data_IF_809327013825
#
_entry.id   IF_809327013825
#
_cell.length_a   1.000
_cell.length_b   1.000
_cell.length_c   1.000
_cell.angle_alpha   90.00
_cell.angle_beta   90.00
_cell.angle_gamma   90.00
#
_symmetry.space_group_name_H-M   'P 1'
#
loop_
_entity.id
_entity.type
_entity.pdbx_description
1 polymer ?
#
# COMPACT_ATOMS: atom_id res chain seq x y z
N UNK A 1 30.02 -8.77 5.43
CA UNK A 1 28.65 -9.27 6.69
C UNK A 1 28.37 -10.39 6.61
N UNK A 2 27.95 -11.20 7.41
CA UNK A 2 27.36 -12.32 7.20
C UNK A 2 26.53 -12.49 8.10
N UNK A 3 25.05 -12.46 7.63
CA UNK A 3 23.86 -12.60 8.76
C UNK A 3 23.49 -13.91 9.10
N UNK A 4 23.25 -14.36 10.27
CA UNK A 4 23.05 -15.90 10.35
C UNK A 4 21.06 -16.33 10.05
N UNK A 5 21.12 -16.78 9.06
CA UNK A 5 20.03 -17.54 8.63
C UNK A 5 19.14 -18.52 9.44
N UNK A 6 19.24 -18.56 11.01
CA UNK A 6 18.80 -19.57 11.70
C UNK A 6 17.31 -19.01 12.74
N UNK A 7 16.64 -18.40 12.10
CA UNK A 7 14.99 -18.28 12.03
C UNK A 7 13.95 -18.28 11.65
N UNK A 8 13.54 -19.28 10.92
CA UNK A 8 12.71 -19.21 9.85
C UNK A 8 11.94 -20.61 9.98
N UNK A 9 12.20 -20.92 10.92
CA UNK A 9 11.24 -22.81 11.51
C UNK A 9 10.26 -22.52 12.44
N UNK A 10 9.55 -22.27 12.82
CA UNK A 10 8.33 -22.29 13.66
C UNK A 10 7.16 -21.81 13.25
N UNK A 11 6.36 -22.42 12.23
CA UNK A 11 4.82 -22.59 12.49
C UNK A 11 4.71 -23.54 12.91
N UNK A 12 3.99 -23.91 13.78
CA UNK A 12 2.78 -24.84 14.88
C UNK A 12 1.84 -24.76 14.09
N UNK A 13 1.21 -25.77 14.24
CA UNK A 13 0.18 -26.12 13.67
C UNK A 13 -0.42 -25.11 14.98
N UNK A 14 -1.84 -24.86 14.39
CA UNK A 14 -3.43 -24.37 15.37
C UNK A 14 -4.05 -25.61 15.53
N UNK A 15 -4.83 -26.47 16.53
CA UNK A 15 -5.57 -27.09 16.73
C UNK A 15 -6.84 -26.09 16.46
N UNK A 16 -7.90 -27.06 16.10
CA UNK A 16 -9.47 -26.81 15.48
C UNK A 16 -10.11 -26.71 17.04
N UNK A 17 -10.66 -25.22 17.29
CA UNK A 17 -11.17 -25.66 17.91
C UNK A 17 -13.18 -25.05 17.57
N UNK A 18 -13.54 -26.82 18.46
CA UNK A 18 -15.01 -26.50 18.03
C UNK A 18 -15.98 -25.67 18.96
N UNK A 19 -16.75 -25.24 18.51
CA UNK A 19 -18.40 -25.40 19.10
C UNK A 19 -18.49 -23.79 19.39
N UNK A 20 -19.56 -23.54 18.59
CA UNK A 20 -21.20 -23.15 19.56
C UNK A 20 -21.10 -21.82 19.56
N UNK A 21 -22.60 -21.18 18.88
CA UNK A 21 -23.63 -19.97 19.60
C UNK A 21 -23.46 -18.95 19.34
N UNK A 22 -23.60 -18.11 18.34
CA UNK A 22 -24.89 -17.55 18.36
C UNK A 22 -24.74 -15.75 19.37
N UNK A 23 -24.97 -14.92 18.80
CA UNK A 23 -25.65 -13.73 18.96
C UNK A 23 -25.55 -12.65 17.78
N UNK A 24 -26.54 -12.80 16.39
CA UNK A 24 -26.42 -11.42 16.42
C UNK A 24 -26.65 -10.11 16.69
N UNK A 25 -25.86 -9.05 17.29
CA UNK A 25 -25.18 -7.85 17.61
C UNK A 25 -25.55 -7.20 16.25
N UNK A 26 -26.53 -6.61 15.83
CA UNK A 26 -26.53 -5.28 15.00
C UNK A 26 -26.14 -4.24 15.55
N UNK A 27 -24.88 -3.94 14.81
CA UNK A 27 -24.03 -2.41 14.67
C UNK A 27 -25.11 -1.37 14.26
N UNK A 28 -25.03 -0.90 15.40
CA UNK A 28 -26.22 0.37 14.83
C UNK A 28 -24.68 1.66 14.68
N UNK A 29 -25.26 2.07 13.81
CA UNK A 29 -23.62 2.94 12.78
C UNK A 29 -24.93 4.60 13.35
N UNK A 30 -23.79 5.07 14.39
CA UNK A 30 -24.25 6.45 14.74
C UNK A 30 -23.65 7.36 13.74
N UNK A 31 -24.62 8.33 13.53
CA UNK A 31 -23.74 9.33 12.29
C UNK A 31 -23.05 10.03 13.16
N UNK A 32 -21.88 10.42 12.71
CA UNK A 32 -20.78 11.42 13.42
C UNK A 32 -21.31 13.03 12.98
N UNK A 33 -21.53 13.97 14.12
CA UNK A 33 -21.94 15.09 14.23
C UNK A 33 -20.63 15.78 13.66
N UNK A 34 -20.53 16.60 12.12
CA UNK A 34 -19.77 17.48 11.84
C UNK A 34 -19.11 17.97 10.61
N UNK A 35 -20.21 17.58 9.54
CA UNK A 35 -19.86 18.14 8.38
C UNK A 35 -21.13 18.75 7.79
N UNK A 36 -21.31 19.70 7.90
CA UNK A 36 -22.08 20.92 7.58
C UNK A 36 -21.40 22.23 7.66
N UNK A 37 -21.53 22.80 5.61
CA UNK A 37 -21.04 24.05 5.79
C UNK A 37 -19.56 23.96 5.22
N UNK A 38 -19.56 24.27 3.20
CA UNK A 38 -19.16 25.15 2.77
C UNK A 38 -19.42 24.53 1.05
N UNK A 39 -20.19 24.80 0.24
CA UNK A 39 -20.46 25.04 -0.85
C UNK A 39 -20.23 26.28 -1.52
N UNK A 40 -19.41 26.68 -2.07
CA UNK A 40 -19.50 27.71 -2.90
C UNK A 40 -20.54 28.00 -3.96
N UNK A 41 -21.09 29.43 -3.62
CA UNK A 41 -22.21 28.98 -5.10
C UNK A 41 -21.57 29.73 -6.02
N UNK A 42 -21.45 29.25 -7.21
CA UNK A 42 -21.16 30.00 -8.61
C UNK A 42 -21.32 29.25 -9.39
N UNK A 43 -22.52 29.34 -10.47
CA UNK A 43 -22.59 28.89 -11.46
C UNK A 43 -23.97 30.15 -12.29
N UNK A 44 -23.15 30.71 -13.36
CA UNK A 44 -23.71 31.83 -13.83
C UNK A 44 -24.89 30.57 -14.74
N UNK A 45 -26.13 31.09 -15.00
CA UNK A 45 -27.30 30.62 -15.76
C UNK A 45 -26.65 30.71 -17.49
N UNK A 46 -26.13 29.76 -17.77
CA UNK A 46 -26.58 29.78 -19.56
C UNK A 46 -27.68 30.30 -19.82
N UNK A 47 -27.96 30.92 -20.48
CA UNK A 47 -28.55 32.01 -21.12
C UNK A 47 -29.43 31.67 -22.80
N UNK A 48 -29.16 30.32 -23.59
CA UNK A 48 -30.20 30.09 -24.41
C UNK A 48 -29.51 28.38 -25.09
N UNK A 49 -30.42 27.64 -25.60
CA UNK A 49 -30.56 26.40 -26.12
C UNK A 49 -29.54 26.02 -27.37
N UNK A 50 -29.04 27.21 -28.10
CA UNK A 50 -28.28 27.14 -28.83
C UNK A 50 -26.48 27.46 -28.57
N UNK A 51 -26.40 28.39 -27.12
CA UNK A 51 -25.20 28.13 -26.74
C UNK A 51 -25.09 26.35 -25.71
N UNK A 52 -25.93 25.98 -25.08
CA UNK A 52 -25.98 24.47 -24.89
C UNK A 52 -25.91 23.63 -25.78
N UNK A 53 -26.30 23.23 -26.94
CA UNK A 53 -26.10 22.27 -28.09
C UNK A 53 -24.79 22.86 -28.78
N UNK A 54 -23.74 24.35 -28.50
CA UNK A 54 -22.77 24.12 -29.71
C UNK A 54 -21.81 23.15 -28.09
N UNK A 55 -22.13 23.71 -27.02
CA UNK A 55 -20.94 23.20 -25.84
C UNK A 55 -21.33 21.95 -26.01
N UNK A 56 -22.61 20.84 -26.49
CA UNK A 56 -22.30 19.40 -26.52
C UNK A 56 -21.90 19.34 -27.19
N UNK A 57 -21.87 20.04 -28.46
CA UNK A 57 -21.16 18.94 -29.51
C UNK A 57 -19.62 19.65 -30.13
N UNK A 58 -18.93 20.24 -28.91
CA UNK A 58 -17.95 20.53 -28.49
C UNK A 58 -16.99 19.40 -27.67
N UNK A 59 -18.15 19.11 -26.41
CA UNK A 59 -18.08 17.58 -25.63
C UNK A 59 -17.65 16.35 -26.79
N UNK A 60 -18.80 16.82 -27.14
CA UNK A 60 -19.28 15.01 -28.06
C UNK A 60 -17.84 14.52 -28.99
N UNK A 61 -17.16 15.95 -29.52
CA UNK A 61 -16.01 16.03 -30.56
C UNK A 61 -15.22 15.44 -29.51
N UNK A 62 -14.73 16.10 -28.51
CA UNK A 62 -13.67 16.02 -27.47
C UNK A 62 -13.67 14.48 -27.15
N UNK A 63 -14.89 13.96 -26.76
CA UNK A 63 -15.18 12.57 -26.36
C UNK A 63 -14.94 11.71 -27.31
N UNK A 64 -15.17 12.04 -28.46
CA UNK A 64 -14.49 10.99 -29.84
C UNK A 64 -13.50 11.18 -30.44
N UNK A 65 -12.42 12.31 -30.18
CA UNK A 65 -11.27 12.59 -30.12
C UNK A 65 -10.41 11.61 -29.08
N UNK A 66 -10.70 12.06 -27.69
CA UNK A 66 -10.15 11.60 -27.24
C UNK A 66 -10.13 9.39 -27.49
N UNK A 67 -11.19 9.39 -27.03
CA UNK A 67 -11.29 7.72 -28.06
C UNK A 67 -10.52 6.93 -28.77
N UNK A 68 -9.79 7.83 -29.96
CA UNK A 68 -9.21 7.70 -30.74
C UNK A 68 -7.61 7.53 -30.26
N UNK A 69 -7.22 8.52 -29.42
CA UNK A 69 -5.76 8.56 -28.61
C UNK A 69 -5.75 7.67 -27.30
N UNK A 70 -6.53 6.86 -27.07
CA UNK A 70 -6.01 6.20 -25.70
C UNK A 70 -6.58 4.67 -26.27
N UNK A 71 -5.78 4.19 -27.32
CA UNK A 71 -5.67 2.77 -27.19
C UNK A 71 -6.48 2.09 -26.13
N UNK A 72 -7.70 1.44 -26.06
CA UNK A 72 -7.66 -0.09 -25.07
C UNK A 72 -6.19 -0.08 -24.41
N UNK A 73 -6.02 -0.05 -22.84
CA UNK A 73 -5.32 -0.70 -22.19
C UNK A 73 -5.12 -2.14 -22.46
N UNK A 74 -4.84 -3.00 -23.58
CA UNK A 74 -4.53 -4.15 -22.96
C UNK A 74 -3.84 -4.65 -21.92
N UNK A 75 -4.36 -5.16 -21.13
CA UNK A 75 -4.10 -5.83 -19.73
C UNK A 75 -2.81 -6.59 -19.73
N UNK A 76 -2.43 -6.84 -20.67
CA UNK A 76 -0.90 -7.65 -20.54
C UNK A 76 0.02 -6.92 -21.39
N UNK A 77 0.83 -6.34 -21.35
CA UNK A 77 2.52 -6.01 -21.91
C UNK A 77 2.53 -7.48 -23.14
N UNK A 78 2.61 -6.89 -24.02
CA UNK A 78 2.86 -7.18 -25.18
C UNK A 78 4.18 -8.21 -25.05
N UNK A 79 4.16 -9.68 -25.73
CA UNK A 79 5.24 -10.47 -25.42
C UNK A 79 6.03 -10.83 -26.93
N UNK A 80 7.25 -10.28 -27.15
CA UNK A 80 7.87 -10.04 -28.06
C UNK A 80 9.53 -11.07 -27.97
N UNK A 81 9.99 -11.06 -29.08
CA UNK A 81 11.06 -11.67 -29.04
C UNK A 81 12.55 -10.93 -27.91
N UNK A 82 13.03 -11.39 -27.40
CA UNK A 82 14.46 -10.37 -27.04
C UNK A 82 14.95 -9.53 -27.44
N UNK A 83 15.06 -9.86 -28.79
CA UNK A 83 16.54 -9.17 -30.11
C UNK A 83 15.42 -7.89 -30.37
N UNK A 84 13.87 -8.24 -30.65
CA UNK A 84 13.20 -7.05 -30.94
C UNK A 84 13.42 -6.04 -29.61
N UNK A 85 13.52 -6.38 -28.73
CA UNK A 85 13.14 -5.02 -27.53
C UNK A 85 15.30 -4.65 -27.53
N UNK A 86 16.16 -5.26 -28.20
CA UNK A 86 17.30 -5.04 -28.07
C UNK A 86 17.72 -5.79 -27.19
N UNK A 87 17.63 -7.47 -26.65
CA UNK A 87 18.04 -7.74 -25.57
C UNK A 87 18.35 -9.11 -25.88
N UNK A 88 19.15 -9.35 -25.37
CA UNK A 88 20.36 -10.63 -25.90
C UNK A 88 19.69 -11.95 -25.28
N UNK A 89 18.78 -12.77 -26.02
CA UNK A 89 18.07 -13.85 -25.24
C UNK A 89 19.50 -14.75 -24.76
N UNK A 90 20.66 -15.06 -25.17
CA UNK A 90 21.12 -16.39 -24.39
C UNK A 90 21.79 -15.73 -22.47
N UNK A 91 21.75 -14.22 -22.62
CA UNK A 91 21.82 -13.48 -20.95
C UNK A 91 20.61 -13.80 -20.54
N UNK A 92 19.14 -13.96 -21.25
CA UNK A 92 18.13 -14.30 -20.47
C UNK A 92 17.88 -15.59 -19.90
N UNK A 93 18.87 -16.53 -20.88
CA UNK A 93 18.42 -17.83 -20.57
C UNK A 93 19.55 -18.43 -19.04
N UNK A 94 20.43 -17.55 -18.57
CA UNK A 94 21.22 -17.12 -17.67
C UNK A 94 20.18 -17.68 -16.72
N UNK A 95 18.92 -16.57 -16.70
CA UNK A 95 17.70 -16.24 -15.60
C UNK A 95 17.18 -18.18 -15.19
N UNK A 96 16.86 -18.36 -16.74
CA UNK A 96 16.22 -19.60 -16.48
C UNK A 96 17.12 -20.69 -15.51
N UNK A 97 18.54 -20.92 -16.11
CA UNK A 97 19.73 -21.58 -15.21
C UNK A 97 20.01 -21.10 -14.06
N UNK A 98 19.75 -20.08 -13.41
CA UNK A 98 19.90 -19.41 -12.11
C UNK A 98 18.99 -19.94 -11.03
N UNK A 99 17.54 -19.89 -11.43
CA UNK A 99 16.39 -20.07 -10.87
C UNK A 99 16.51 -21.73 -10.97
N UNK A 100 16.94 -22.41 -11.70
CA UNK A 100 16.91 -23.90 -11.50
C UNK A 100 17.95 -24.31 -10.47
N UNK A 101 19.16 -23.75 -10.29
CA UNK A 101 20.35 -24.02 -9.38
C UNK A 101 19.72 -23.80 -8.21
N UNK A 102 18.77 -22.62 -7.78
CA UNK A 102 18.46 -22.07 -6.86
C UNK A 102 17.04 -23.15 -6.17
N UNK A 103 16.54 -23.67 -7.18
CA UNK A 103 15.10 -24.80 -6.89
C UNK A 103 16.03 -25.61 -6.17
N UNK A 104 17.04 -26.27 -7.12
CA UNK A 104 17.83 -27.53 -7.12
C UNK A 104 18.47 -27.47 -5.43
N UNK A 105 19.28 -26.72 -5.27
CA UNK A 105 19.67 -26.14 -4.01
C UNK A 105 18.71 -25.98 -2.69
N UNK A 106 17.18 -26.18 -2.98
CA UNK A 106 16.59 -25.68 -1.62
C UNK A 106 16.45 -24.38 -1.05
N UNK A 107 16.88 -23.81 -1.98
CA UNK A 107 17.22 -21.99 -1.53
C UNK A 107 15.64 -21.63 -1.68
N UNK A 108 15.19 -21.68 -2.87
CA UNK A 108 13.50 -21.16 -3.51
C UNK A 108 12.89 -22.59 -3.54
N UNK A 109 11.60 -22.67 -3.30
CA UNK A 109 10.58 -23.20 -3.38
C UNK A 109 10.28 -22.78 -4.57
N UNK A 110 9.70 -22.04 -5.40
CA UNK A 110 9.25 -21.38 -6.73
C UNK A 110 9.11 -20.00 -7.15
N UNK A 111 8.88 -19.64 -7.65
CA UNK A 111 9.05 -18.54 -8.22
C UNK A 111 8.90 -17.74 -9.67
N UNK A 112 8.43 -16.75 -9.60
CA UNK A 112 7.94 -16.16 -11.12
C UNK A 112 8.73 -15.03 -11.80
N UNK A 113 9.88 -15.10 -12.67
CA UNK A 113 10.75 -13.63 -12.96
C UNK A 113 10.04 -13.02 -14.30
N UNK A 114 9.80 -11.77 -14.27
CA UNK A 114 9.35 -10.85 -15.48
C UNK A 114 10.43 -9.89 -15.80
N UNK A 115 10.55 -10.06 -16.87
CA UNK A 115 11.59 -8.89 -17.89
C UNK A 115 10.96 -8.20 -18.64
N UNK A 116 10.47 -7.22 -18.36
CA UNK A 116 10.18 -6.12 -19.64
C UNK A 116 11.28 -4.80 -20.39
N UNK A 117 11.21 -4.46 -21.02
CA UNK A 117 11.50 -3.43 -21.91
C UNK A 117 11.24 -2.84 -22.99
N UNK A 118 11.43 -1.25 -22.68
CA UNK A 118 10.31 -0.35 -23.81
C UNK A 118 8.79 -0.75 -23.55
N UNK A 119 8.26 -1.03 -22.44
CA UNK A 119 6.66 -1.48 -22.12
C UNK A 119 6.11 -2.85 -22.96
N UNK A 120 7.27 -3.75 -23.52
CA UNK A 120 7.29 -4.99 -23.72
C UNK A 120 7.59 -6.21 -22.40
N UNK A 121 6.85 -7.33 -23.23
CA UNK A 121 8.09 -8.53 -21.58
C UNK A 121 8.67 -8.89 -22.80
N UNK A 122 10.02 -9.37 -23.07
CA UNK A 122 11.12 -10.10 -23.30
C UNK A 122 11.68 -11.24 -22.69
N UNK A 123 10.72 -11.47 -21.41
CA UNK A 123 11.15 -12.92 -20.66
C UNK A 123 9.76 -13.41 -19.46
N UNK A 124 9.52 -14.42 -19.36
CA UNK A 124 8.60 -14.63 -18.43
C UNK A 124 8.45 -15.91 -18.61
N UNK A 125 8.95 -16.24 -17.12
CA UNK A 125 9.27 -17.84 -16.32
C UNK A 125 8.95 -18.34 -15.25
N UNK A 126 7.86 -19.21 -15.03
CA UNK A 126 7.44 -19.46 -13.90
C UNK A 126 8.37 -21.01 -13.53
N UNK A 127 9.10 -21.24 -12.24
CA UNK A 127 9.82 -21.95 -11.40
C UNK A 127 9.62 -22.69 -10.44
N UNK A 128 9.79 -24.13 -10.31
CA UNK A 128 9.70 -24.58 -8.84
C UNK A 128 7.86 -25.08 -8.14
N UNK A 129 7.69 -24.69 -7.23
CA UNK A 129 6.57 -24.96 -6.41
C UNK A 129 6.20 -23.84 -5.91
N UNK A 130 4.19 -24.02 -6.10
CA UNK A 130 3.63 -22.98 -4.92
C UNK A 130 3.48 -23.52 -3.46
N UNK A 131 3.48 -25.06 -3.62
CA UNK A 131 3.42 -25.89 -2.62
C UNK A 131 3.81 -26.91 -2.84
N UNK A 132 5.12 -27.66 -1.64
CA UNK A 132 5.75 -28.31 -1.64
C UNK A 132 4.73 -29.42 -1.47
N UNK A 133 4.21 -29.71 -0.42
CA UNK A 133 3.12 -30.34 0.09
C UNK A 133 2.28 -31.02 -0.60
N UNK A 134 1.66 -30.22 -1.27
CA UNK A 134 1.06 -30.74 -2.63
C UNK A 134 1.60 -31.17 -4.01
N UNK A 135 2.72 -30.89 -4.23
CA UNK A 135 3.75 -30.69 -5.29
C UNK A 135 2.61 -29.97 -6.50
N UNK A 136 2.42 -28.74 -6.06
CA UNK A 136 1.51 -27.61 -7.08
C UNK A 136 2.71 -27.01 -7.97
N UNK A 137 2.96 -26.49 -9.07
CA UNK A 137 3.98 -25.82 -9.75
C UNK A 137 3.45 -24.35 -9.27
N UNK A 138 4.32 -23.67 -9.56
CA UNK A 138 3.94 -22.18 -9.78
C UNK A 138 3.50 -22.07 -11.60
N UNK A 139 2.53 -21.21 -11.27
CA UNK A 139 1.73 -21.16 -12.36
C UNK A 139 1.93 -19.29 -12.53
N UNK A 140 1.12 -18.91 -13.87
CA UNK A 140 1.09 -17.37 -14.29
C UNK A 140 0.66 -16.86 -13.31
N UNK A 141 -0.59 -17.63 -13.11
CA UNK A 141 -2.01 -16.81 -11.87
C UNK A 141 -1.62 -16.93 -10.42
N UNK A 142 -0.19 -17.53 -9.87
CA UNK A 142 0.01 -17.77 -9.27
C UNK A 142 -0.06 -16.29 -7.84
N UNK A 143 -0.83 -16.74 -6.73
CA UNK A 143 -0.73 -15.56 -6.05
C UNK A 143 0.48 -15.41 -4.82
N UNK A 144 1.01 -14.52 -4.84
CA UNK A 144 2.33 -13.93 -4.29
C UNK A 144 1.95 -12.94 -3.09
N UNK A 145 2.46 -13.55 -2.13
CA UNK A 145 2.58 -11.91 -0.84
C UNK A 145 3.53 -11.36 -0.98
N UNK A 146 3.28 -9.83 -2.04
CA UNK A 146 4.34 -8.85 -2.15
C UNK A 146 4.99 -8.28 -1.40
N UNK A 147 4.72 -7.89 0.27
CA UNK A 147 5.33 -7.99 1.56
C UNK A 147 5.00 -6.10 1.17
N UNK A 148 6.87 -5.68 1.41
CA UNK A 148 6.85 -4.10 1.17
C UNK A 148 7.29 -3.66 -0.35
N UNK A 149 6.81 -4.51 -1.52
CA UNK A 149 6.12 -3.68 -2.34
C UNK A 149 4.91 -3.47 -2.56
N UNK A 150 4.07 -3.49 -1.43
CA UNK A 150 3.31 -2.92 -1.03
C UNK A 150 3.24 -1.44 -1.12
N UNK A 151 4.21 -0.71 -0.45
CA UNK A 151 3.88 0.38 -0.04
C UNK A 151 4.10 1.17 -1.27
N UNK A 152 4.66 1.11 -2.86
CA UNK A 152 4.42 1.75 -3.39
C UNK A 152 3.26 2.01 -4.10
N UNK A 153 2.57 0.49 -3.93
CA UNK A 153 1.21 1.19 -4.26
C UNK A 153 0.38 1.88 -3.00
N UNK A 154 0.37 1.63 -1.64
CA UNK A 154 -0.39 2.62 -1.03
C UNK A 154 0.08 4.25 -1.04
N UNK A 155 1.44 3.94 -1.21
CA UNK A 155 1.97 5.84 -1.25
C UNK A 155 1.33 6.16 -3.04
N UNK A 156 0.98 5.65 -3.68
CA UNK A 156 0.12 5.97 -5.23
C UNK A 156 -0.91 6.17 -4.80
N UNK A 157 -1.93 5.31 -4.01
CA UNK A 157 -3.12 5.43 -3.73
C UNK A 157 -3.11 6.86 -2.57
N UNK A 158 -2.36 7.18 -1.40
CA UNK A 158 -2.16 8.62 -1.01
C UNK A 158 -1.94 9.92 -1.97
N UNK A 159 -1.27 9.51 -3.62
CA UNK A 159 -0.84 10.71 -4.12
C UNK A 159 -1.76 10.96 -4.74
N UNK A 160 -2.73 10.11 -4.91
CA UNK A 160 -4.03 9.93 -6.17
C UNK A 160 -5.38 10.43 -5.14
N UNK A 161 -4.89 10.68 -3.46
CA UNK A 161 -5.99 11.31 -2.97
C UNK A 161 -5.46 13.04 -3.10
N UNK A 162 -4.12 13.31 -3.07
CA UNK A 162 -3.48 14.64 -2.93
C UNK A 162 -3.92 15.03 -4.11
N UNK A 163 -3.87 14.51 -5.62
CA UNK A 163 -4.21 14.85 -6.61
C UNK A 163 -5.98 14.98 -6.68
N UNK A 164 -6.91 14.34 -6.15
CA UNK A 164 -7.97 14.80 -5.62
C UNK A 164 -8.63 15.93 -4.89
N UNK A 165 -7.49 16.71 -4.14
CA UNK A 165 -7.47 17.43 -3.36
C UNK A 165 -8.38 17.10 -1.56
N UNK A 166 -8.21 15.98 -1.58
CA UNK A 166 -9.04 15.10 -0.05
C UNK A 166 -7.59 15.35 0.91
N UNK A 167 -6.40 15.27 0.46
CA UNK A 167 -5.45 15.37 1.19
C UNK A 167 -4.63 16.34 0.79
N UNK A 168 -3.61 16.88 1.79
CA UNK A 168 -2.49 17.71 1.24
C UNK A 168 -1.05 16.80 2.30
N UNK A 169 -0.27 17.01 1.35
CA UNK A 169 1.12 16.26 1.47
C UNK A 169 1.85 16.78 3.15
N UNK A 170 1.54 17.89 3.44
CA UNK A 170 1.71 18.65 4.32
C UNK A 170 0.57 18.67 5.88
N UNK A 171 -0.50 18.41 5.62
CA UNK A 171 -1.31 18.06 6.58
C UNK A 171 -0.56 17.23 7.62
N UNK A 172 -1.16 17.73 9.17
CA UNK A 172 -0.47 16.74 10.07
C UNK A 172 -1.41 15.47 10.39
N UNK A 173 -0.58 14.47 10.47
CA UNK A 173 -1.25 13.35 11.20
C UNK A 173 -2.59 13.17 11.93
N UNK A 174 -3.03 14.50 12.63
CA UNK A 174 -4.01 14.49 13.83
C UNK A 174 -5.02 15.15 12.91
N UNK A 175 -5.01 15.52 11.87
CA UNK A 175 -6.51 15.78 10.66
C UNK A 175 -6.87 14.72 10.88
N UNK A 176 -6.16 13.38 10.79
CA UNK A 176 -6.89 12.40 10.48
C UNK A 176 -7.05 11.69 11.33
N UNK A 177 -6.47 11.20 12.67
CA UNK A 177 -6.42 10.75 13.54
C UNK A 177 -5.65 11.53 15.15
N UNK A 178 -6.79 11.97 15.74
CA UNK A 178 -6.48 13.40 16.40
C UNK A 178 -5.92 12.56 17.66
N UNK A 179 -5.76 11.80 17.81
CA UNK A 179 -4.92 10.85 18.81
C UNK A 179 -3.58 11.41 18.89
N UNK A 180 -3.51 10.85 17.53
CA UNK A 180 -1.92 11.05 17.48
C UNK A 180 -0.90 12.55 17.21
N UNK A 181 -1.75 13.79 17.31
CA UNK A 181 -1.34 15.09 18.09
C UNK A 181 -0.70 14.93 19.58
N UNK A 182 -1.15 13.85 20.65
CA UNK A 182 -0.29 13.57 21.53
C UNK A 182 1.06 12.87 21.43
N UNK A 183 1.65 12.11 20.54
CA UNK A 183 2.66 11.71 20.50
C UNK A 183 3.44 12.48 20.80
N UNK A 184 4.91 11.44 21.24
CA UNK A 184 6.29 11.68 22.22
C UNK A 184 6.96 10.99 20.93
N UNK A 185 8.51 12.33 21.65
CA UNK A 185 9.69 11.23 21.08
C UNK A 185 10.42 11.03 22.30
N UNK A 186 10.81 9.62 22.05
CA UNK A 186 11.94 9.07 22.88
C UNK A 186 13.06 9.64 22.74
N UNK A 187 13.69 10.17 24.38
CA UNK A 187 15.50 10.95 24.41
C UNK A 187 15.69 10.98 25.28
N UNK A 188 17.34 10.65 25.10
CA UNK A 188 17.60 10.32 26.55
C UNK A 188 17.03 9.95 27.42
N UNK A 189 16.17 8.63 27.60
CA UNK A 189 15.72 8.01 28.62
C UNK A 189 14.51 8.70 29.05
N UNK A 190 14.17 9.56 28.09
CA UNK A 190 12.48 10.55 28.81
C UNK A 190 11.85 10.54 27.78
N UNK A 191 10.24 11.03 27.65
CA UNK A 191 9.33 11.38 26.33
C UNK A 191 9.40 12.59 26.85
N UNK A 192 9.71 13.37 25.14
CA UNK A 192 9.35 14.80 25.38
C UNK A 192 8.48 15.41 23.78
N UNK A 193 7.97 16.68 23.82
CA UNK A 193 7.25 16.36 22.89
C UNK A 193 8.21 16.57 21.73
N UNK A 194 7.43 16.47 20.13
CA UNK A 194 7.70 16.61 19.07
C UNK A 194 8.38 18.08 18.71
N UNK A 195 9.00 18.83 17.80
CA UNK A 195 9.32 19.32 17.57
C UNK A 195 8.16 20.38 16.59
N UNK A 196 7.48 19.69 16.28
CA UNK A 196 6.36 19.59 15.00
C UNK A 196 5.32 18.22 14.80
N UNK A 197 4.45 18.43 14.79
CA UNK A 197 3.51 16.98 14.04
C UNK A 197 4.19 16.78 12.83
N UNK A 198 4.07 15.27 12.70
CA UNK A 198 4.58 14.14 11.61
C UNK A 198 3.57 14.62 10.68
N UNK A 199 3.77 14.93 9.22
CA UNK A 199 2.71 15.06 8.24
C UNK A 199 3.06 13.87 7.36
N UNK A 200 1.99 13.85 6.28
CA UNK A 200 1.60 12.63 5.58
C UNK A 200 3.31 12.45 4.24
N UNK A 201 3.66 13.90 4.12
CA UNK A 201 4.91 13.53 3.33
C UNK A 201 6.24 12.99 4.61
N UNK A 202 6.08 12.75 5.48
CA UNK A 202 7.19 12.12 6.82
C UNK A 202 6.53 10.82 6.55
N UNK A 203 5.29 10.28 6.56
CA UNK A 203 5.04 8.94 6.48
C UNK A 203 5.87 8.25 4.90
N UNK A 204 5.45 9.00 3.83
CA UNK A 204 5.63 8.52 2.53
C UNK A 204 7.27 8.46 2.30
N UNK A 205 8.21 9.52 3.30
CA UNK A 205 9.40 9.28 3.18
C UNK A 205 10.61 8.71 4.13
N UNK A 206 9.68 7.91 5.48
CA UNK A 206 9.98 7.51 6.57
C UNK A 206 10.70 8.43 7.45
N UNK A 207 10.37 9.43 7.74
CA UNK A 207 10.99 10.33 8.16
C UNK A 207 10.08 11.07 9.67
N UNK A 208 9.15 10.46 9.66
CA UNK A 208 7.93 10.64 10.98
C UNK A 208 8.72 10.33 12.11
N UNK A 209 9.48 9.52 12.40
CA UNK A 209 9.92 8.73 13.36
C UNK A 209 9.30 7.38 13.87
N UNK A 210 8.25 6.68 13.41
CA UNK A 210 7.67 5.72 13.68
C UNK A 210 8.56 4.32 13.06
N UNK A 211 8.69 3.52 13.86
CA UNK A 211 9.82 2.22 13.53
C UNK A 211 8.83 0.77 13.53
N UNK A 212 9.77 0.08 13.45
CA UNK A 212 9.03 -1.02 13.56
C UNK A 212 10.01 -1.30 14.97
N UNK A 213 8.39 -2.48 16.15
CA UNK A 213 9.11 -2.46 17.53
C UNK A 213 10.87 -3.25 17.70
N UNK A 214 10.95 -4.15 16.73
CA UNK A 214 12.08 -5.53 16.58
C UNK A 214 13.35 -4.29 15.57
N UNK A 215 13.28 -3.47 15.21
CA UNK A 215 14.53 -2.36 14.96
C UNK A 215 14.58 -1.23 16.14
N UNK A 216 14.11 -1.13 17.02
CA UNK A 216 13.98 0.22 17.48
C UNK A 216 14.75 -0.33 19.25
N UNK A 217 14.73 0.79 19.68
CA UNK A 217 15.55 0.34 21.37
C UNK A 217 14.74 -0.64 22.18
N UNK A 218 14.75 -0.72 23.05
CA UNK A 218 14.02 -1.23 24.33
C UNK A 218 12.81 -1.09 24.60
N UNK A 219 12.48 0.12 24.65
CA UNK A 219 11.61 0.97 25.33
C UNK A 219 10.96 1.27 24.31
N UNK A 220 11.17 1.58 22.85
CA UNK A 220 9.97 1.52 21.79
C UNK A 220 9.32 0.40 21.34
N UNK A 221 10.43 -0.67 21.62
CA UNK A 221 10.08 -2.26 21.14
C UNK A 221 9.07 -2.87 22.22
N UNK A 222 8.81 -2.43 23.39
CA UNK A 222 8.26 -2.94 24.52
C UNK A 222 6.59 -2.29 24.25
N UNK A 223 6.32 -0.59 23.86
CA UNK A 223 5.41 -0.01 23.73
C UNK A 223 4.69 -0.61 22.18
N UNK A 224 5.05 -0.92 21.26
CA UNK A 224 5.26 -1.91 20.22
C UNK A 224 4.48 -2.97 20.69
N UNK A 225 4.86 -3.86 21.48
CA UNK A 225 4.14 -5.29 21.94
C UNK A 225 2.90 -4.65 22.84
N UNK A 226 2.68 -3.74 23.41
CA UNK A 226 1.90 -3.39 24.67
C UNK A 226 0.84 -3.01 23.40
N UNK A 227 0.82 -2.12 22.57
CA UNK A 227 -0.06 -1.06 21.80
C UNK A 227 -0.78 -2.04 21.15
N UNK A 228 -0.48 -3.44 20.11
CA UNK A 228 -1.28 -4.24 19.58
C UNK A 228 -0.97 -3.67 18.59
N UNK A 229 -0.36 -2.68 17.87
CA UNK A 229 -0.07 -2.29 16.10
C UNK A 229 0.36 -2.91 15.57
N UNK A 230 0.19 -2.79 14.27
CA UNK A 230 0.52 -4.41 13.73
C UNK A 230 0.28 -5.68 13.96
N UNK A 231 -1.11 -5.62 14.56
CA UNK A 231 -2.21 -6.62 15.15
C UNK A 231 -3.13 -7.48 13.69
N UNK A 232 -2.43 -8.21 12.86
CA UNK A 232 -2.97 -8.66 11.31
C UNK A 232 -4.21 -8.99 11.62
N UNK A 233 -5.18 -9.43 12.88
CA UNK A 233 -6.07 -9.50 12.86
C UNK A 233 -7.43 -8.34 13.38
N UNK A 234 -6.72 -7.28 13.63
CA UNK A 234 -7.05 -6.12 13.68
C UNK A 234 -7.43 -4.94 12.08
N UNK A 235 -8.33 -4.91 11.63
CA UNK A 235 -8.97 -3.86 11.02
C UNK A 235 -8.11 -2.50 10.53
N UNK A 236 -7.63 -1.85 9.90
CA UNK A 236 -6.46 -0.94 9.76
C UNK A 236 -6.59 0.48 10.37
N UNK A 237 -8.02 0.91 10.26
CA UNK A 237 -8.05 2.02 11.14
C UNK A 237 -8.18 2.12 12.84
N UNK A 238 -9.01 0.96 13.04
CA UNK A 238 -8.73 0.25 14.47
C UNK A 238 -7.27 0.18 15.17
N UNK A 239 -6.74 -0.70 14.26
CA UNK A 239 -5.18 -0.78 14.76
C UNK A 239 -4.47 0.35 14.74
N UNK A 240 -4.64 1.51 14.33
CA UNK A 240 -4.50 3.25 14.41
C UNK A 240 -4.59 3.64 16.31
N UNK A 241 -5.30 3.20 16.41
CA UNK A 241 -5.87 2.94 17.84
C UNK A 241 -4.75 2.44 19.03
N UNK A 242 -4.00 3.40 19.44
CA UNK A 242 -3.04 2.78 20.52
C UNK A 242 -1.15 3.12 19.87
N UNK A 243 -1.46 3.68 18.63
CA UNK A 243 -0.03 4.33 17.75
C UNK A 243 0.51 5.62 18.46
N UNK A 244 -0.74 5.95 18.81
CA UNK A 244 -0.43 7.45 19.72
C UNK A 244 0.76 6.60 21.62
N UNK A 245 0.45 5.79 21.42
CA UNK A 245 1.58 5.26 22.82
C UNK A 245 2.68 4.76 22.33
N UNK A 246 3.19 4.66 21.38
CA UNK A 246 4.48 4.44 20.40
C UNK A 246 5.29 5.34 20.89
N UNK A 247 6.32 5.87 21.07
CA UNK A 247 7.57 6.78 21.16
C UNK A 247 7.96 6.71 19.91
N UNK A 248 7.87 8.47 19.32
CA UNK A 248 8.48 8.21 18.23
C UNK A 248 10.25 8.46 18.83
N UNK A 249 10.96 7.87 17.08
CA UNK A 249 12.44 7.89 17.55
C UNK A 249 13.35 8.51 17.22
N UNK A 250 12.49 9.94 16.70
CA UNK A 250 13.45 11.28 16.83
C UNK A 250 12.08 12.03 16.40
N UNK A 251 12.52 13.48 16.28
CA UNK A 251 11.82 14.53 16.09
C UNK A 251 11.46 14.50 14.63
N UNK A 252 9.96 14.22 13.76
CA UNK A 252 9.60 14.22 12.80
C UNK A 252 10.33 14.86 11.47
N UNK A 253 10.79 14.58 10.54
CA UNK A 253 12.00 15.77 9.64
C UNK A 253 13.20 15.50 10.03
N UNK A 254 13.45 14.85 11.06
CA UNK A 254 15.02 15.42 11.11
C UNK A 254 15.92 14.42 11.19
N UNK A 255 15.54 12.89 10.84
CA UNK A 255 16.27 11.88 10.60
C UNK A 255 15.15 10.88 9.29
N UNK A 256 15.73 10.21 9.61
CA UNK A 256 15.32 8.50 8.60
C UNK A 256 15.06 7.10 9.31
N UNK A 257 14.32 6.49 9.01
CA UNK A 257 13.91 5.46 9.73
C UNK A 257 12.58 4.36 8.99
N UNK A 258 13.23 2.89 9.19
CA UNK A 258 12.41 2.00 7.85
C UNK A 258 11.61 2.05 8.98
N UNK A 259 10.12 2.10 9.00
CA UNK A 259 9.44 1.30 9.55
C UNK A 259 7.82 1.22 9.63
N UNK A 260 6.79 1.11 10.35
CA UNK A 260 5.09 1.12 10.11
C UNK A 260 4.64 2.64 9.68
N UNK A 261 5.37 3.21 8.91
CA UNK A 261 5.16 4.99 8.50
C UNK A 261 3.77 4.55 7.46
N UNK A 262 4.21 3.42 6.08
CA UNK A 262 3.32 2.94 4.97
C UNK A 262 1.76 2.28 6.14
N UNK A 263 1.79 1.66 7.37
CA UNK A 263 0.80 1.05 7.63
C UNK A 263 -0.22 2.36 8.34
N UNK A 264 0.82 3.04 8.53
CA UNK A 264 -0.30 4.58 9.09
C UNK A 264 -0.68 5.08 7.94
N UNK A 265 -0.11 5.68 6.86
CA UNK A 265 -0.47 6.12 5.04
C UNK A 265 -1.67 5.24 4.96
N UNK A 266 -2.20 4.15 5.00
CA UNK A 266 -2.62 3.01 4.45
C UNK A 266 -3.95 3.64 5.62
N UNK A 267 -3.91 3.61 6.81
CA UNK A 267 -4.83 4.00 7.79
C UNK A 267 -5.72 5.99 7.13
N UNK A 268 -4.81 6.81 6.70
CA UNK A 268 -4.58 7.94 6.65
C UNK A 268 -5.77 7.72 4.94
N UNK A 269 -4.99 7.02 3.76
CA UNK A 269 -6.08 6.67 2.65
C UNK A 269 -7.38 5.91 3.20
N UNK A 270 -7.71 5.43 4.17
CA UNK A 270 -9.05 5.13 4.33
C UNK A 270 -9.63 5.98 4.91
N UNK A 271 -9.29 7.03 5.86
CA UNK A 271 -10.32 8.43 6.60
C UNK A 271 -10.33 9.06 5.21
N UNK A 272 -9.47 9.98 4.80
CA UNK A 272 -9.58 10.51 4.05
C UNK A 272 -10.09 10.25 2.28
N UNK A 273 -10.71 9.12 2.16
CA UNK A 273 -11.44 8.48 0.84
C UNK A 273 -12.63 8.29 1.68
N UNK A 274 -12.91 7.98 2.86
CA UNK A 274 -14.07 7.88 3.46
C UNK A 274 -14.39 5.76 2.84
N UNK A 275 -13.45 4.92 2.60
CA UNK A 275 -13.72 3.70 1.96
C UNK A 275 -12.75 2.79 2.85
N UNK A 276 -12.54 1.81 3.18
CA UNK A 276 -11.82 0.80 3.51
C UNK A 276 -10.85 0.46 2.64
N UNK A 277 -9.50 0.43 3.05
CA UNK A 277 -8.41 0.45 2.02
C UNK A 277 -8.57 -0.47 1.09
N UNK A 278 -8.57 -1.95 1.45
CA UNK A 278 -8.48 -2.85 0.49
C UNK A 278 -9.81 -2.45 -0.37
N UNK A 279 -10.93 -1.90 -0.32
CA UNK A 279 -11.34 -1.83 -1.52
C UNK A 279 -10.80 -0.54 -1.84
N UNK A 280 -10.51 0.56 -1.37
CA UNK A 280 -9.94 1.94 -2.13
C UNK A 280 -8.77 0.92 -3.27
N UNK A 281 -7.90 0.31 -2.76
CA UNK A 281 -6.81 -0.28 -3.79
C UNK A 281 -7.71 -1.06 -5.15
N UNK A 282 -8.46 -2.12 -4.82
CA UNK A 282 -9.19 -2.67 -5.39
C UNK A 282 -9.55 -1.80 -6.82
N UNK A 283 -11.02 -0.84 -6.19
CA UNK A 283 -11.61 -0.36 -6.93
C UNK A 283 -11.08 0.78 -7.99
N UNK A 284 -9.84 1.03 -7.32
CA UNK A 284 -9.57 2.47 -7.98
C UNK A 284 -8.19 2.40 -8.30
N UNK A 285 -7.31 1.15 -8.13
CA UNK A 285 -6.32 1.15 -8.44
C UNK A 285 -5.77 -0.41 -9.55
N UNK A 286 -5.85 -1.52 -8.84
CA UNK A 286 -6.33 -2.88 -9.33
C UNK A 286 -7.29 -3.31 -10.60
N UNK A 287 -8.71 -2.54 -9.90
CA UNK A 287 -9.36 -2.91 -11.41
C UNK A 287 -9.37 -2.06 -12.69
N UNK A 288 -8.85 -0.74 -12.65
CA UNK A 288 -8.28 -0.06 -13.52
C UNK A 288 -7.34 -0.46 -14.85
N UNK A 289 -6.31 -1.55 -14.47
CA UNK A 289 -4.84 -1.49 -14.49
C UNK A 289 -5.76 -3.20 -14.95
#
# INVERSE_FOLDING_TARGET
>A
MRFPMERLALMRRIPKRNGNHGNHGKLEVVPWPGLSKRLPRLAPRLRSETMKAQIFSVFLILALVSGALFGEPSGLLERVKPVEAGMDPRKLQLVDQKMGELIERDLLSGGIVVVARKGRVVHFGTYGLRDREAGLPVEKDTIFRIYSMTKAITSAAALMLEEEGKLGLEDPLSEFFPSLKKMKVWKDGTLVDPKREATVADLLRHTSGLTYGWQAIPEIGQAHRKSGVLDRDKALVPMMNGIDRIPLLFDPGSDWVYGCSTDVLGGVVEVASGMPFDRFLKERILEPL
#
